data_IF_708974510640
#
_entry.id   IF_708974510640
#
_cell.length_a   1.000
_cell.length_b   1.000
_cell.length_c   1.000
_cell.angle_alpha   90.00
_cell.angle_beta   90.00
_cell.angle_gamma   90.00
#
_symmetry.space_group_name_H-M   'P 1'
#
loop_
_entity.id
_entity.type
_entity.pdbx_description
1 polymer ?
#
# COMPACT_ATOMS: atom_id res chain seq x y z
N UNK A 1 -22.95 -14.95 16.10
CA UNK A 1 -21.25 -14.27 15.56
C UNK A 1 -21.26 -14.53 13.87
N UNK A 2 -22.01 -13.74 13.11
CA UNK A 2 -21.36 -14.10 11.70
C UNK A 2 -19.86 -14.08 11.06
N UNK A 3 -19.03 -15.13 10.88
CA UNK A 3 -17.84 -14.66 10.34
C UNK A 3 -17.91 -14.03 8.95
N UNK A 4 -17.50 -13.25 8.87
CA UNK A 4 -16.94 -12.21 8.01
C UNK A 4 -15.93 -12.80 7.60
N UNK A 5 -16.27 -13.83 6.16
CA UNK A 5 -15.28 -14.31 5.39
C UNK A 5 -14.67 -13.13 4.67
N UNK A 6 -13.68 -12.27 4.68
CA UNK A 6 -12.98 -11.74 3.60
C UNK A 6 -12.69 -13.17 2.88
N UNK A 7 -12.93 -13.07 1.45
CA UNK A 7 -12.50 -13.92 0.12
C UNK A 7 -11.51 -13.07 -0.93
N UNK A 8 -11.80 -11.84 -0.36
CA UNK A 8 -11.45 -11.11 -1.53
C UNK A 8 -9.86 -11.08 -1.43
N UNK A 9 -9.46 -11.34 -2.80
CA UNK A 9 -7.81 -11.60 -2.83
C UNK A 9 -7.08 -10.74 -3.99
N UNK A 10 -6.22 -9.75 -3.90
CA UNK A 10 -5.87 -8.35 -4.60
C UNK A 10 -5.01 -9.57 -5.92
N UNK A 11 -5.34 -8.89 -6.79
CA UNK A 11 -4.25 -9.57 -7.76
C UNK A 11 -2.72 -8.93 -7.78
N UNK A 12 -1.94 -9.76 -8.24
CA UNK A 12 -0.77 -9.38 -7.68
C UNK A 12 -0.07 -8.25 -8.74
N UNK A 13 0.41 -6.98 -7.82
CA UNK A 13 1.05 -5.94 -9.05
C UNK A 13 2.00 -6.13 -8.81
N UNK A 14 2.83 -6.31 -9.96
CA UNK A 14 4.18 -6.03 -10.43
C UNK A 14 4.78 -4.84 -10.65
N UNK A 15 3.94 -3.70 -10.49
CA UNK A 15 4.46 -2.25 -10.49
C UNK A 15 5.38 -1.97 -8.92
N UNK A 16 6.22 -1.04 -9.72
CA UNK A 16 7.38 -0.62 -8.48
C UNK A 16 6.34 1.17 -7.97
N UNK A 17 6.76 1.01 -6.70
CA UNK A 17 6.51 2.23 -5.79
C UNK A 17 7.35 3.36 -6.26
N UNK A 18 6.88 4.14 -7.06
CA UNK A 18 8.21 5.83 -6.98
C UNK A 18 7.79 6.94 -6.15
N UNK A 19 8.80 7.06 -6.06
CA UNK A 19 9.14 7.76 -4.76
C UNK A 19 8.98 9.45 -5.18
N UNK A 20 8.04 10.28 -4.64
CA UNK A 20 8.19 11.63 -5.59
C UNK A 20 8.44 12.57 -4.84
N UNK A 21 8.69 12.80 -3.64
CA UNK A 21 9.14 13.31 -2.51
C UNK A 21 9.53 12.64 -1.03
N UNK A 22 10.74 12.89 -0.38
CA UNK A 22 10.89 12.57 0.58
C UNK A 22 11.12 13.85 1.72
N UNK A 23 10.97 13.71 3.20
CA UNK A 23 11.81 14.52 3.87
C UNK A 23 11.82 13.86 5.10
N UNK A 24 12.07 13.85 6.10
CA UNK A 24 12.18 13.35 7.78
C UNK A 24 10.70 13.18 8.20
N UNK A 25 9.54 13.26 8.02
CA UNK A 25 8.57 13.62 8.27
C UNK A 25 7.46 13.12 7.39
N UNK A 26 7.10 12.74 6.53
CA UNK A 26 6.77 12.17 5.59
C UNK A 26 7.24 11.58 4.10
N UNK A 27 7.10 10.66 2.99
CA UNK A 27 7.42 10.24 1.95
C UNK A 27 5.77 10.51 1.39
N UNK A 28 6.24 11.18 -0.38
CA UNK A 28 5.42 11.12 -1.07
C UNK A 28 5.53 9.84 -2.02
N UNK A 29 4.85 9.21 -1.95
CA UNK A 29 4.71 8.21 -2.95
C UNK A 29 3.50 8.17 -4.34
N UNK A 30 4.11 7.70 -5.47
CA UNK A 30 2.95 7.66 -6.67
C UNK A 30 2.78 5.78 -6.48
N UNK A 31 1.64 6.09 -5.77
CA UNK A 31 1.26 4.44 -5.40
C UNK A 31 0.37 3.63 -6.82
N UNK A 32 0.67 2.55 -7.37
CA UNK A 32 0.29 2.52 -8.61
C UNK A 32 -1.36 1.61 -8.69
N UNK A 33 -1.90 2.05 -9.34
CA UNK A 33 -3.28 1.43 -9.39
C UNK A 33 -3.62 -0.61 -9.43
N UNK A 34 -4.04 -0.98 -8.44
CA UNK A 34 -4.62 -2.21 -7.78
C UNK A 34 -3.97 -3.07 -6.80
N UNK A 35 -3.13 -1.95 -6.22
CA UNK A 35 -1.85 -2.00 -5.20
C UNK A 35 -2.70 -1.90 -4.16
N UNK A 36 -3.07 -2.43 -2.67
CA UNK A 36 -3.57 -2.15 -1.75
C UNK A 36 -2.45 -1.01 -0.51
N UNK A 37 -3.48 0.18 -0.07
CA UNK A 37 -2.35 0.89 0.60
C UNK A 37 -1.71 -0.05 1.94
N UNK A 38 -2.81 -0.81 2.84
CA UNK A 38 -2.75 -1.51 3.54
C UNK A 38 -2.62 -2.99 3.18
N UNK A 39 -2.17 -3.46 4.09
CA UNK A 39 -1.67 -5.13 3.88
C UNK A 39 -3.33 -5.83 4.56
N UNK A 40 -3.64 -6.60 3.58
CA UNK A 40 -5.15 -7.29 4.27
C UNK A 40 -5.01 -8.36 5.27
N UNK A 41 -6.47 -8.63 5.60
CA UNK A 41 -6.12 -9.72 6.31
C UNK A 41 -6.05 -11.29 6.26
N UNK A 42 -6.26 -11.36 4.76
CA UNK A 42 -5.79 -12.73 4.17
C UNK A 42 -3.95 -12.58 3.72
N UNK A 43 -3.33 -13.81 4.39
CA UNK A 43 -1.67 -13.88 3.48
C UNK A 43 -1.27 -13.19 2.82
N UNK A 44 -2.35 -13.41 1.57
CA UNK A 44 -1.88 -13.27 0.01
C UNK A 44 -2.16 -11.44 -0.12
N UNK A 45 -3.06 -11.28 0.44
CA UNK A 45 -2.73 -9.62 0.71
C UNK A 45 -1.76 -8.78 1.12
N UNK A 46 -0.68 -9.70 1.86
CA UNK A 46 -0.03 -8.84 2.53
C UNK A 46 1.07 -7.69 1.79
N UNK A 47 1.36 -8.05 0.39
CA UNK A 47 1.73 -7.37 -0.53
C UNK A 47 1.00 -5.79 -0.24
N UNK A 48 1.45 -4.73 -0.10
CA UNK A 48 0.60 -3.50 0.01
C UNK A 48 1.70 -2.20 0.10
N UNK A 49 1.19 -1.30 -0.28
CA UNK A 49 2.20 -0.17 -0.07
C UNK A 49 2.70 0.13 1.52
N UNK A 50 2.33 0.42 2.07
CA UNK A 50 2.81 0.02 3.78
C UNK A 50 3.83 -1.62 3.95
N UNK A 51 3.57 -2.44 3.44
CA UNK A 51 4.30 -3.39 3.65
C UNK A 51 6.02 -2.86 2.94
N UNK A 52 5.92 -2.82 1.62
CA UNK A 52 6.77 -2.47 0.78
C UNK A 52 7.83 -0.89 1.42
N UNK A 53 6.96 -0.38 1.77
CA UNK A 53 7.44 0.63 2.57
C UNK A 53 8.39 0.86 3.64
N UNK A 54 7.78 0.06 4.72
CA UNK A 54 8.94 -0.62 6.22
C UNK A 54 9.53 -1.25 5.98
N UNK A 55 9.91 -2.21 4.63
CA UNK A 55 11.26 -2.72 4.55
C UNK A 55 12.20 -1.87 4.33
N UNK A 56 11.82 -0.67 3.65
CA UNK A 56 12.69 0.60 2.75
C UNK A 56 12.62 1.26 4.02
N UNK A 57 11.93 1.87 5.04
CA UNK A 57 12.09 2.71 6.10
C UNK A 57 11.36 2.10 7.43
N UNK A 58 12.07 1.82 8.19
CA UNK A 58 11.19 0.61 9.39
C UNK A 58 10.88 2.24 10.53
N UNK A 59 10.73 3.19 10.45
CA UNK A 59 10.26 4.07 10.99
C UNK A 59 9.16 4.60 10.63
N UNK A 60 8.70 4.13 9.68
CA UNK A 60 7.39 4.89 8.96
C UNK A 60 6.07 3.93 9.53
N UNK A 61 5.27 4.39 10.28
CA UNK A 61 4.36 4.08 11.19
C UNK A 61 3.05 3.90 10.61
N UNK A 62 2.51 5.09 10.22
CA UNK A 62 1.23 5.41 9.39
C UNK A 62 1.86 5.90 7.82
N UNK A 63 0.99 4.53 6.85
CA UNK A 63 0.61 5.20 5.42
C UNK A 63 -0.54 5.85 5.30
N UNK A 64 -0.76 6.69 4.87
CA UNK A 64 -1.50 7.89 4.72
C UNK A 64 -1.79 7.64 3.09
N UNK A 65 -2.61 6.38 2.49
CA UNK A 65 -1.98 6.72 0.89
C UNK A 65 -3.34 7.59 0.22
N UNK A 66 -3.51 8.59 -0.42
CA UNK A 66 -4.15 9.23 -0.86
C UNK A 66 -4.03 8.81 -2.86
N UNK A 67 -4.68 8.06 -3.15
CA UNK A 67 -4.69 8.07 -4.48
C UNK A 67 -5.30 9.64 -5.42
N UNK A 68 -4.20 9.91 -5.70
CA UNK A 68 -4.13 11.19 -7.24
C UNK A 68 -5.17 10.49 -7.82
N UNK A 69 -6.28 11.15 -8.30
CA UNK A 69 -7.14 10.39 -9.39
C UNK A 69 -6.36 10.79 -10.87
N UNK A 70 -6.85 10.03 -11.58
CA UNK A 70 -5.94 9.94 -12.69
C UNK A 70 -6.19 11.45 -13.42
N UNK A 71 -5.73 12.10 -14.03
CA UNK A 71 -5.82 13.21 -15.05
C UNK A 71 -6.47 12.76 -16.16
N UNK A 72 -8.16 13.21 -16.30
CA UNK A 72 -8.45 13.07 -17.24
C UNK A 72 -8.39 13.57 -18.51
#
# INVERSE_FOLDING_TARGET
>A
MSTIIDTFVAPPCREQITLLYQDEHLVLINKPAGLLSLSGKDPRNLDSVHHRLVQRFPGCTRCTARTSAPPA
#
